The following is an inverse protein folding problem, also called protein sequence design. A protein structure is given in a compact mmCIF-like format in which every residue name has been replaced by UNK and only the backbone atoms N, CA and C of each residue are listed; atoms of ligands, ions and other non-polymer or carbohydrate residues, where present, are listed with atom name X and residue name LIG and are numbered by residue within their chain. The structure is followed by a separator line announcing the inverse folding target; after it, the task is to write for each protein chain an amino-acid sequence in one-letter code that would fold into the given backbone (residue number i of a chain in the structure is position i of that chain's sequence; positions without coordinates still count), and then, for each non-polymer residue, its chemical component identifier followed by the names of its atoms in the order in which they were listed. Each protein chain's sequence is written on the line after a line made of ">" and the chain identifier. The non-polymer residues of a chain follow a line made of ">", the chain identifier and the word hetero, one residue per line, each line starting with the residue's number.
data_IF_721090184602
#
_entry.id   IF_721090184602
#
_cell.length_a   1.000
_cell.length_b   1.000
_cell.length_c   1.000
_cell.angle_alpha   90.00
_cell.angle_beta   90.00
_cell.angle_gamma   90.00
#
_symmetry.space_group_name_H-M   'P 1'
#
loop_
_entity.id
_entity.type
_entity.pdbx_description
1 polymer ?
#
# COMPACT_ATOMS: atom_id res chain seq x y z
N UNK A 1 26.51 28.48 -24.51
CA UNK A 1 26.06 27.07 -24.62
C UNK A 1 26.36 26.27 -23.28
N UNK A 2 27.29 26.56 -21.92
CA UNK A 2 26.70 26.63 -20.60
C UNK A 2 25.50 26.84 -20.06
N UNK A 3 24.75 28.27 -20.31
CA UNK A 3 23.31 28.38 -20.17
C UNK A 3 22.54 27.76 -20.12
N UNK A 4 22.20 26.84 -21.40
CA UNK A 4 21.43 26.16 -22.48
C UNK A 4 21.37 24.75 -21.57
N UNK A 5 22.81 24.05 -21.20
CA UNK A 5 22.69 23.02 -20.57
C UNK A 5 22.18 23.14 -18.99
N UNK A 6 22.36 24.21 -18.24
CA UNK A 6 21.84 24.22 -17.00
C UNK A 6 20.48 24.66 -16.49
N UNK A 7 20.05 25.26 -18.16
CA UNK A 7 18.64 25.19 -17.73
C UNK A 7 17.78 23.95 -18.27
N UNK A 8 18.54 23.25 -19.13
CA UNK A 8 17.64 21.68 -19.35
C UNK A 8 18.16 20.78 -18.14
N UNK A 9 19.07 20.97 -17.15
CA UNK A 9 19.19 19.91 -15.95
C UNK A 9 18.51 20.25 -15.22
N UNK A 10 18.52 21.75 -14.92
CA UNK A 10 17.37 21.70 -14.03
C UNK A 10 16.01 21.40 -14.43
N UNK A 11 15.33 21.77 -15.66
CA UNK A 11 14.31 21.18 -15.99
C UNK A 11 14.10 19.30 -15.91
N UNK A 12 14.91 18.62 -15.81
CA UNK A 12 15.32 17.11 -16.06
C UNK A 12 14.72 16.81 -14.32
N UNK A 13 15.53 17.73 -13.86
CA UNK A 13 15.42 17.11 -12.45
C UNK A 13 13.85 17.63 -12.05
N UNK A 14 12.89 18.66 -12.32
CA UNK A 14 12.12 19.03 -11.65
C UNK A 14 10.67 17.92 -12.45
N UNK A 15 11.46 17.53 -13.80
CA UNK A 15 9.85 16.71 -14.13
C UNK A 15 10.49 15.11 -13.83
N UNK A 16 11.38 15.03 -13.09
CA UNK A 16 12.14 13.39 -12.26
C UNK A 16 10.99 13.50 -10.91
N UNK A 17 11.05 14.68 -10.25
CA UNK A 17 10.57 15.03 -8.89
C UNK A 17 8.90 15.20 -8.94
N UNK A 18 8.46 15.89 -10.47
CA UNK A 18 7.01 15.20 -10.61
C UNK A 18 6.84 14.03 -10.96
N UNK A 19 7.29 13.41 -11.59
CA UNK A 19 7.00 11.77 -12.41
C UNK A 19 7.23 10.56 -10.89
N UNK A 20 8.09 10.92 -10.12
CA UNK A 20 7.77 10.01 -8.66
C UNK A 20 6.86 10.83 -7.95
N UNK A 21 6.81 12.02 -7.68
CA UNK A 21 5.07 11.95 -6.77
C UNK A 21 3.87 11.40 -7.57
N UNK A 22 4.02 11.92 -9.29
CA UNK A 22 2.79 11.09 -9.62
C UNK A 22 2.84 9.63 -9.38
N UNK A 23 3.81 8.90 -9.21
CA UNK A 23 4.16 7.19 -9.42
C UNK A 23 3.90 7.16 -7.80
N UNK A 24 4.03 7.50 -6.64
CA UNK A 24 3.72 7.89 -5.33
C UNK A 24 2.29 7.57 -5.28
N UNK A 25 1.73 8.93 -5.84
CA UNK A 25 0.02 8.99 -5.53
C UNK A 25 -0.88 7.88 -5.86
N UNK A 26 -0.37 7.33 -7.22
CA UNK A 26 -0.40 6.09 -8.14
C UNK A 26 -0.32 5.05 -7.67
N UNK A 27 0.55 4.32 -6.69
CA UNK A 27 0.63 3.24 -5.62
C UNK A 27 0.03 3.64 -4.38
N UNK A 28 -0.38 4.74 -4.10
CA UNK A 28 -1.09 4.79 -3.03
C UNK A 28 -1.93 4.87 -2.95
N UNK A 29 -2.90 5.47 -4.04
CA UNK A 29 -4.72 5.11 -4.35
C UNK A 29 -4.87 3.35 -4.82
N UNK A 30 -3.49 2.95 -5.44
CA UNK A 30 -3.79 1.43 -5.50
C UNK A 30 -4.06 0.73 -4.31
N UNK A 31 -3.02 1.15 -3.21
CA UNK A 31 -2.72 0.16 -2.22
C UNK A 31 -3.64 0.68 -1.19
N UNK A 32 -4.90 1.82 -1.58
CA UNK A 32 -5.68 2.28 -0.92
C UNK A 32 -7.22 1.25 -0.75
N UNK A 33 -7.08 0.63 -2.13
CA UNK A 33 -8.17 -0.16 -2.74
C UNK A 33 -8.24 -1.75 -2.87
N UNK A 34 -6.70 -1.76 -1.99
CA UNK A 34 -6.44 -3.37 -1.92
C UNK A 34 -5.50 -3.95 0.20
N UNK A 35 -5.82 -4.98 -0.01
CA UNK A 35 -5.39 -5.28 1.10
C UNK A 35 -3.86 -6.01 1.21
N UNK A 36 -3.32 -6.19 2.51
CA UNK A 36 -2.47 -7.31 2.52
C UNK A 36 -2.76 -8.04 3.98
N UNK A 37 -1.87 -9.15 4.07
CA UNK A 37 -1.37 -10.18 5.24
C UNK A 37 -0.19 -9.78 5.66
N UNK A 38 -0.12 -9.68 6.88
CA UNK A 38 0.90 -9.93 7.58
C UNK A 38 1.18 -11.06 8.28
N UNK A 39 2.39 -11.92 7.57
CA UNK A 39 2.34 -13.73 8.06
C UNK A 39 2.22 -13.65 9.99
N UNK A 40 1.72 -14.69 9.90
CA UNK A 40 1.81 -15.37 11.58
C UNK A 40 3.22 -15.25 11.99
N UNK A 41 3.63 -14.80 13.12
CA UNK A 41 4.97 -14.74 13.90
C UNK A 41 4.34 -15.62 15.24
N UNK A 42 5.68 -16.02 15.35
CA UNK A 42 5.42 -17.17 16.94
C UNK A 42 5.08 -16.43 18.10
N UNK A 43 3.39 -17.49 18.08
CA UNK A 43 2.93 -16.91 19.08
C UNK A 43 1.45 -15.91 19.08
N UNK A 44 1.69 -15.34 17.53
CA UNK A 44 0.51 -14.36 17.37
C UNK A 44 -0.39 -14.77 15.92
N UNK A 45 -1.34 -14.21 16.13
CA UNK A 45 -2.62 -14.61 14.93
C UNK A 45 -1.96 -13.73 13.19
N UNK A 46 -2.16 -13.86 12.11
CA UNK A 46 -1.82 -13.56 11.16
C UNK A 46 -2.32 -12.27 10.87
N UNK A 47 -1.79 -11.09 10.73
CA UNK A 47 -2.76 -10.15 10.85
C UNK A 47 -2.99 -9.38 8.88
N UNK A 48 -4.76 -9.22 8.76
CA UNK A 48 -4.96 -8.38 7.41
C UNK A 48 -4.90 -6.92 7.63
N UNK A 49 -4.94 -6.25 6.99
CA UNK A 49 -4.09 -4.75 6.70
C UNK A 49 -4.67 -4.11 5.86
N UNK A 50 -5.33 -3.00 5.57
CA UNK A 50 -5.82 -2.28 4.28
C UNK A 50 -4.01 -2.08 3.74
N UNK A 51 -4.06 -2.27 2.22
CA UNK A 51 -2.96 -2.02 1.36
C UNK A 51 -1.73 -0.93 1.99
N UNK A 52 -2.94 0.28 2.11
CA UNK A 52 -2.39 1.98 2.65
C UNK A 52 -2.13 1.73 4.49
N UNK A 53 -2.03 1.02 4.84
CA UNK A 53 -1.66 0.83 6.52
C UNK A 53 0.00 0.80 6.54
N UNK A 54 0.57 1.77 7.37
CA UNK A 54 1.66 2.07 7.66
C UNK A 54 2.49 1.23 8.49
N UNK A 55 1.44 0.42 9.61
CA UNK A 55 1.97 -0.63 10.67
C UNK A 55 2.73 -1.50 10.58
N UNK A 56 2.57 -2.08 8.35
CA UNK A 56 3.17 -3.22 8.40
C UNK A 56 3.40 -2.97 6.91
N UNK A 57 4.91 -3.02 6.62
CA UNK A 57 5.27 -2.91 5.27
C UNK A 57 4.73 -4.05 4.09
N UNK A 58 4.18 -3.90 2.86
CA UNK A 58 3.96 -4.89 2.18
C UNK A 58 4.84 -5.93 1.78
N UNK A 59 4.82 -7.20 2.35
CA UNK A 59 5.83 -8.30 1.83
C UNK A 59 4.48 -8.98 1.25
N UNK A 60 4.90 -9.81 0.37
CA UNK A 60 3.91 -10.33 -0.33
C UNK A 60 2.90 -9.97 -1.45
N UNK A 61 2.83 -8.70 -1.29
CA UNK A 61 2.04 -8.04 -2.23
C UNK A 61 0.31 -7.47 -1.81
N UNK A 62 -0.29 -7.37 -2.74
CA UNK A 62 -1.61 -6.85 -2.43
C UNK A 62 -2.71 -8.04 -2.87
N UNK A 63 -3.66 -8.50 -2.15
CA UNK A 63 -4.75 -9.28 -2.42
C UNK A 63 -5.68 -8.18 -2.69
N UNK A 64 -7.02 -9.10 -2.89
CA UNK A 64 -8.36 -8.05 -3.90
C UNK A 64 -9.34 -8.36 -2.44
N UNK A 65 -10.31 -7.56 -2.63
CA UNK A 65 -11.94 -7.54 -1.56
C UNK A 65 -11.94 -8.98 -1.56
N UNK A 66 -12.01 -9.94 -2.16
CA UNK A 66 -12.67 -11.42 -2.24
C UNK A 66 -11.82 -12.05 -1.07
N UNK A 67 -10.62 -12.00 -1.62
CA UNK A 67 -9.18 -13.12 -0.67
C UNK A 67 -9.56 -12.23 0.55
N UNK A 68 -9.67 -10.76 0.93
CA UNK A 68 -9.52 -10.25 2.28
C UNK A 68 -11.15 -11.05 3.19
N UNK A 69 -11.65 -11.10 2.36
CA UNK A 69 -12.87 -11.70 3.06
C UNK A 69 -12.86 -13.13 3.70
N UNK A 70 -12.31 -13.70 2.44
CA UNK A 70 -11.68 -15.63 2.67
C UNK A 70 -11.06 -15.20 4.04
N UNK A 71 -10.04 -14.07 4.02
CA UNK A 71 -8.64 -13.83 4.99
C UNK A 71 -9.33 -13.58 6.31
N UNK A 72 -10.32 -12.99 6.41
CA UNK A 72 -11.25 -12.69 7.86
C UNK A 72 -12.00 -14.00 8.57
N UNK A 73 -12.39 -15.04 7.54
CA UNK A 73 -13.23 -15.85 8.20
C UNK A 73 -12.40 -16.94 8.19
N UNK A 74 -10.92 -17.04 8.21
CA UNK A 74 -9.59 -18.14 8.80
C UNK A 74 -9.60 -17.67 10.37
N UNK A 75 -9.74 -18.64 11.37
CA UNK A 75 -9.70 -18.33 12.39
C UNK A 75 -7.96 -17.86 13.01
N UNK A 76 -7.05 -18.14 12.36
CA UNK A 76 -5.48 -18.00 12.07
C UNK A 76 -5.26 -16.24 12.04
N UNK A 77 -6.07 -15.67 11.35
CA UNK A 77 -6.25 -14.43 10.76
C UNK A 77 -7.01 -13.68 11.65
N UNK A 78 -6.29 -12.38 12.20
CA UNK A 78 -7.33 -11.43 12.96
C UNK A 78 -7.05 -9.95 11.89
N UNK A 79 -8.26 -9.12 12.14
CA UNK A 79 -7.95 -8.01 11.31
C UNK A 79 -7.43 -6.82 12.17
N UNK A 80 -6.31 -6.01 11.99
CA UNK A 80 -5.40 -5.00 12.13
C UNK A 80 -6.15 -4.07 13.18
N UNK A 81 -5.54 -3.98 14.59
CA UNK A 81 -6.46 -2.90 15.68
C UNK A 81 -6.47 -1.36 15.11
N UNK A 82 -5.26 -1.29 14.24
CA UNK A 82 -5.12 0.26 14.05
C UNK A 82 -5.88 0.65 12.77
N UNK A 83 -6.03 -0.40 11.62
CA UNK A 83 -6.58 0.37 10.13
C UNK A 83 -7.64 -0.24 9.85
N UNK A 84 -8.28 -1.24 10.98
CA UNK A 84 -9.43 -1.43 11.02
C UNK A 84 -10.14 -2.14 9.48
N UNK A 85 -9.56 -3.48 8.70
CA UNK A 85 -9.55 -3.87 7.66
C UNK A 85 -10.74 -3.81 6.86
N UNK A 86 -11.81 -4.22 8.12
CA UNK A 86 -13.02 -4.91 8.02
C UNK A 86 -14.16 -3.72 7.57
N UNK A 87 -13.50 -2.66 7.93
CA UNK A 87 -14.37 -1.73 7.76
C UNK A 87 -14.81 -0.88 5.82
N UNK A 88 -13.57 -1.35 5.76
CA UNK A 88 -13.50 -1.45 3.49
C UNK A 88 -14.54 -2.49 3.24
N UNK A 89 -14.59 -3.27 3.80
CA UNK A 89 -15.38 -4.88 3.59
C UNK A 89 -16.76 -4.49 3.29
N UNK A 90 -17.22 -3.95 4.47
CA UNK A 90 -18.44 -3.52 4.32
C UNK A 90 -19.14 -2.80 3.84
N UNK A 91 -18.51 -1.83 3.04
CA UNK A 91 -19.12 -1.17 2.22
C UNK A 91 -18.99 -2.01 0.00
N UNK A 92 -19.95 -2.91 0.03
CA UNK A 92 -19.86 -3.02 -0.45
C UNK A 92 -21.47 -3.66 -1.18
#
# INVERSE_FOLDING_TARGET
>A
MRYQLGQVQARIRELEVQEAEERRRRQQAYAGLHWKIQPQRSNEAALLHRGDCGTYPVQGGFIGRDDAVIALSMPEVEPCPICRPETGLAQG
#
